data_IF_152349202540
#
_entry.id   IF_152349202540
#
_cell.length_a   1.000
_cell.length_b   1.000
_cell.length_c   1.000
_cell.angle_alpha   90.00
_cell.angle_beta   90.00
_cell.angle_gamma   90.00
#
_symmetry.space_group_name_H-M   'P 1'
#
loop_
_entity.id
_entity.type
_entity.pdbx_description
1 polymer ?
#
# COMPACT_ATOMS: atom_id res chain seq x y z
N UNK A 1 3.11 24.18 5.73
CA UNK A 1 2.58 22.73 5.11
C UNK A 1 3.63 21.80 4.74
N UNK A 2 4.05 20.95 5.23
CA UNK A 2 5.18 19.96 5.54
C UNK A 2 5.25 19.41 4.09
N UNK A 3 7.00 19.92 3.76
CA UNK A 3 7.43 19.60 2.63
C UNK A 3 7.68 18.01 2.22
N UNK A 4 6.75 17.15 1.71
CA UNK A 4 6.90 15.83 1.51
C UNK A 4 7.61 15.86 0.43
N UNK A 5 9.03 14.87 0.90
CA UNK A 5 10.54 15.06 -0.02
C UNK A 5 10.67 13.37 -0.09
N UNK A 6 10.73 12.72 -1.35
CA UNK A 6 10.76 11.68 -1.92
C UNK A 6 11.77 11.70 -2.74
N UNK A 7 13.09 10.53 -2.50
CA UNK A 7 13.97 10.23 -3.41
C UNK A 7 14.65 8.73 -3.39
N UNK A 8 14.86 8.33 -4.59
CA UNK A 8 14.59 9.02 -5.74
C UNK A 8 13.16 9.48 -6.03
N UNK A 9 13.30 10.60 -6.83
CA UNK A 9 11.73 11.12 -7.15
C UNK A 9 10.74 10.08 -8.17
N UNK A 10 9.99 9.91 -7.45
CA UNK A 10 9.19 8.60 -8.29
C UNK A 10 8.80 9.59 -9.48
N UNK A 11 8.50 8.55 -10.54
CA UNK A 11 7.58 9.13 -11.58
C UNK A 11 6.41 9.67 -12.20
N UNK A 12 5.75 9.14 -11.64
CA UNK A 12 4.40 9.86 -11.32
C UNK A 12 4.21 10.07 -9.66
N UNK A 13 4.27 11.21 -8.53
CA UNK A 13 3.68 11.32 -7.96
C UNK A 13 2.30 12.65 -8.11
N UNK A 14 1.62 12.12 -7.17
CA UNK A 14 -0.15 12.63 -7.65
C UNK A 14 -0.43 13.53 -5.73
N UNK A 15 -0.80 14.31 -5.72
CA UNK A 15 -1.05 15.25 -4.43
C UNK A 15 -2.36 15.07 -4.63
N UNK A 16 -2.84 15.00 -3.49
CA UNK A 16 -4.49 14.87 -3.49
C UNK A 16 -4.70 16.02 -1.77
N UNK A 17 -5.80 16.79 -2.01
CA UNK A 17 -6.29 17.55 -0.96
C UNK A 17 -6.72 16.94 0.27
N UNK A 18 -6.53 16.34 1.39
CA UNK A 18 -6.89 15.79 2.11
C UNK A 18 -5.52 14.95 3.39
N UNK A 19 -6.17 14.50 4.36
CA UNK A 19 -4.89 14.19 5.71
C UNK A 19 -5.63 13.13 5.96
N UNK A 20 -4.88 11.58 5.77
CA UNK A 20 -4.99 10.70 6.57
C UNK A 20 -4.27 10.58 7.96
N UNK A 21 -5.07 10.62 8.69
CA UNK A 21 -4.83 10.12 10.03
C UNK A 21 -4.08 8.94 10.43
N UNK A 22 -2.71 8.64 10.64
CA UNK A 22 -2.52 7.38 11.63
C UNK A 22 -2.24 7.55 12.91
N UNK A 23 -3.14 6.86 13.87
CA UNK A 23 -3.22 7.14 15.52
C UNK A 23 -2.62 5.95 16.19
N UNK A 24 -2.35 5.75 17.31
CA UNK A 24 -1.76 4.77 18.24
C UNK A 24 -3.23 3.34 17.96
N UNK A 25 -4.29 3.76 17.61
CA UNK A 25 -5.52 2.70 17.16
C UNK A 25 -5.02 1.96 15.84
N UNK A 26 -4.33 2.61 14.95
CA UNK A 26 -4.29 2.43 13.61
C UNK A 26 -3.48 0.91 13.46
N UNK A 27 -3.58 0.16 12.70
CA UNK A 27 -3.13 -1.45 12.09
C UNK A 27 -2.68 -1.02 10.91
N UNK A 28 -1.36 -2.19 10.70
CA UNK A 28 -0.47 -1.95 9.51
C UNK A 28 -1.08 -3.70 9.14
N UNK A 29 -1.79 -3.78 7.96
CA UNK A 29 -2.60 -4.98 7.98
C UNK A 29 -1.58 -5.81 6.29
N UNK A 30 -0.92 -7.09 6.41
CA UNK A 30 -0.58 -7.65 5.59
C UNK A 30 -1.80 -8.32 4.86
N UNK A 31 -1.52 -8.67 3.40
CA UNK A 31 -3.16 -9.20 2.95
C UNK A 31 -2.94 -10.87 2.74
N UNK A 32 -3.80 -11.51 2.46
CA UNK A 32 -4.09 -13.00 2.90
C UNK A 32 -3.04 -14.16 2.83
N UNK A 33 -1.91 -13.38 1.54
CA UNK A 33 -1.48 -14.57 1.92
C UNK A 33 0.15 -14.39 2.33
N UNK A 34 0.63 -14.50 3.20
CA UNK A 34 1.86 -14.52 3.80
C UNK A 34 3.28 -15.02 3.30
N UNK A 35 3.78 -14.39 2.99
CA UNK A 35 5.57 -14.33 2.27
C UNK A 35 6.46 -13.99 2.78
N UNK A 36 7.78 -14.79 2.80
CA UNK A 36 8.76 -13.52 3.01
C UNK A 36 8.89 -12.27 2.82
N UNK A 37 8.85 -12.18 1.95
CA UNK A 37 8.71 -10.55 1.28
C UNK A 37 7.56 -9.78 2.31
N UNK A 38 6.67 -9.45 2.22
CA UNK A 38 5.39 -9.01 3.25
C UNK A 38 5.74 -9.10 4.66
N UNK A 39 6.62 -10.80 5.25
CA UNK A 39 7.52 -10.20 6.43
C UNK A 39 9.08 -9.72 6.74
N UNK A 40 9.65 -9.34 5.23
CA UNK A 40 10.57 -8.03 5.53
C UNK A 40 10.11 -6.75 5.61
N UNK A 41 8.80 -6.92 4.59
CA UNK A 41 8.76 -5.43 4.14
C UNK A 41 7.68 -5.13 5.87
N UNK A 42 6.98 -5.57 6.41
CA UNK A 42 6.45 -5.87 7.54
C UNK A 42 7.60 -5.07 8.96
N UNK A 43 8.70 -6.33 8.85
CA UNK A 43 9.82 -5.59 9.85
C UNK A 43 10.55 -3.74 9.83
N UNK A 44 10.89 -3.58 8.01
CA UNK A 44 11.13 -2.02 8.01
C UNK A 44 9.93 -1.21 7.97
N UNK A 45 8.62 -1.79 8.02
CA UNK A 45 7.51 -0.94 8.62
C UNK A 45 7.73 -0.32 9.81
N UNK A 46 7.71 -1.60 10.88
CA UNK A 46 7.55 -1.66 12.05
C UNK A 46 8.92 -0.67 12.71
N UNK A 47 9.65 -0.87 11.97
CA UNK A 47 11.17 0.11 12.16
C UNK A 47 10.88 1.54 12.17
N UNK A 48 9.79 2.23 11.35
CA UNK A 48 9.69 3.37 10.92
C UNK A 48 8.44 3.85 11.66
N UNK A 49 7.19 2.79 11.58
CA UNK A 49 5.90 3.43 12.72
C UNK A 49 5.79 2.89 13.97
N UNK A 50 6.67 2.70 14.80
CA UNK A 50 6.85 1.62 15.60
C UNK A 50 5.63 0.83 16.16
N UNK A 51 5.49 1.15 17.08
CA UNK A 51 4.07 0.46 17.87
C UNK A 51 3.15 -0.03 17.32
N UNK A 52 2.51 -0.07 16.35
CA UNK A 52 1.37 0.21 15.45
C UNK A 52 1.38 -1.70 15.72
N UNK A 53 -0.04 -2.36 15.63
CA UNK A 53 0.28 -3.75 15.77
C UNK A 53 0.09 -4.35 14.11
N UNK A 54 0.67 -5.16 14.19
CA UNK A 54 0.58 -5.98 12.71
C UNK A 54 0.42 -7.29 12.45
N UNK A 55 -0.59 -7.12 11.88
CA UNK A 55 -1.62 -8.35 11.21
C UNK A 55 -1.12 -9.13 10.15
N UNK A 56 -1.17 -10.51 10.11
CA UNK A 56 -0.84 -11.18 8.86
C UNK A 56 -2.21 -11.42 8.33
N UNK A 57 -2.52 -12.06 6.76
CA UNK A 57 -3.36 -13.24 6.60
C UNK A 57 -4.49 -12.38 6.55
N UNK A 58 -4.94 -10.99 6.43
CA UNK A 58 -5.96 -10.18 6.70
C UNK A 58 -6.76 -9.90 5.34
N UNK A 59 -7.95 -11.04 5.55
CA UNK A 59 -8.54 -10.23 4.04
C UNK A 59 -8.75 -9.30 3.25
N UNK A 60 -8.68 -8.93 1.76
CA UNK A 60 -9.23 -7.64 1.21
C UNK A 60 -10.74 -7.06 1.95
N UNK A 61 -11.07 -6.01 2.10
CA UNK A 61 -12.08 -5.35 2.60
C UNK A 61 -11.97 -5.39 4.27
N UNK A 62 -11.41 -5.75 5.20
CA UNK A 62 -11.15 -5.98 6.38
C UNK A 62 -10.71 -4.45 7.33
N UNK A 63 -9.91 -4.09 6.60
CA UNK A 63 -9.07 -2.62 6.81
C UNK A 63 -10.19 -1.10 6.88
N UNK A 64 -9.58 -0.86 8.38
CA UNK A 64 -10.47 0.44 8.47
C UNK A 64 -9.90 1.80 8.42
N UNK A 65 -10.61 2.81 8.88
CA UNK A 65 -9.86 3.91 9.00
C UNK A 65 -9.10 4.04 9.47
N UNK A 66 -7.77 4.68 8.73
CA UNK A 66 -6.80 5.03 9.41
C UNK A 66 -5.79 3.78 9.74
N UNK A 67 -5.99 2.59 9.38
CA UNK A 67 -5.40 1.15 8.73
C UNK A 67 -4.33 1.54 7.41
N UNK A 68 -2.88 1.10 7.49
CA UNK A 68 -2.20 0.52 6.52
C UNK A 68 -2.54 -0.41 5.94
N UNK A 69 -2.73 -0.56 4.98
CA UNK A 69 -2.66 -2.11 4.17
C UNK A 69 -1.86 -2.42 3.10
N UNK A 70 -1.06 -3.68 3.24
CA UNK A 70 -0.01 -3.78 2.28
C UNK A 70 -0.30 -5.47 1.67
N UNK A 71 -0.15 -5.32 0.62
CA UNK A 71 -0.69 -6.68 -0.24
C UNK A 71 0.92 -6.67 -1.36
N UNK A 72 1.05 -8.11 -1.28
CA UNK A 72 1.83 -8.45 -2.74
C UNK A 72 0.56 -8.21 -3.94
N UNK A 73 1.38 -6.75 -4.98
CA UNK A 73 0.16 -6.72 -5.90
C UNK A 73 -0.12 -8.54 -6.69
N UNK A 74 -0.68 -8.76 -6.63
CA UNK A 74 -1.03 -9.81 -8.09
C UNK A 74 -1.29 -8.39 -8.98
N UNK A 75 -0.70 -8.53 -10.50
CA UNK A 75 -0.93 -8.31 -11.45
C UNK A 75 -3.13 -8.13 -11.47
N UNK A 76 -3.54 -7.44 -11.19
CA UNK A 76 -5.25 -7.18 -10.55
C UNK A 76 -5.56 -5.62 -11.78
N UNK A 77 -5.84 -5.95 -12.99
CA UNK A 77 -6.24 -4.69 -13.51
C UNK A 77 -7.31 -4.28 -12.96
N UNK A 78 -7.09 -2.97 -12.43
CA UNK A 78 -8.65 -2.21 -12.31
C UNK A 78 -9.48 -2.57 -13.42
N UNK A 79 -10.42 -3.44 -13.07
CA UNK A 79 -11.78 -3.22 -14.15
C UNK A 79 -12.81 -2.83 -13.68
N UNK A 80 -12.22 -1.17 -13.22
CA UNK A 80 -13.37 -0.40 -12.59
C UNK A 80 -13.65 0.79 -13.87
N UNK A 81 -14.42 0.04 -15.00
CA UNK A 81 -14.93 1.05 -15.64
C UNK A 81 -14.37 3.00 -15.61
N UNK A 82 -13.32 3.21 -16.76
CA UNK A 82 -12.85 4.67 -17.27
C UNK A 82 -12.13 4.01 -18.38
N UNK A 83 -12.95 4.17 -19.69
CA UNK A 83 -12.15 4.03 -20.93
C UNK A 83 -10.71 4.55 -20.90
N UNK A 84 -9.96 3.45 -20.99
CA UNK A 84 -8.12 3.84 -21.42
C UNK A 84 -7.86 2.52 -22.31
N UNK A 85 -8.47 2.52 -23.38
CA UNK A 85 -7.49 1.24 -24.07
C UNK A 85 -5.92 1.49 -24.19
N UNK A 86 -4.99 0.99 -23.74
CA UNK A 86 -3.89 0.82 -24.77
C UNK A 86 -3.39 -0.72 -24.71
N UNK A 87 -2.71 -1.44 -25.88
CA UNK A 87 -2.52 -1.87 -26.60
C UNK A 87 -0.83 -2.21 -26.12
N UNK A 88 -0.33 -2.94 -25.35
CA UNK A 88 1.26 -3.43 -25.95
C UNK A 88 1.20 -5.03 -26.27
N UNK A 89 0.93 -5.11 -27.61
CA UNK A 89 1.76 -6.25 -28.26
C UNK A 89 2.94 -6.31 -27.82
N UNK A 90 3.42 -7.83 -27.20
CA UNK A 90 5.05 -7.66 -26.99
C UNK A 90 5.40 -9.25 -27.62
N UNK A 91 6.05 -9.09 -28.46
CA UNK A 91 6.57 -10.26 -29.46
C UNK A 91 7.91 -10.08 -28.45
N UNK A 92 8.33 -11.84 -28.28
CA UNK A 92 9.62 -12.02 -28.01
C UNK A 92 9.41 -13.84 -28.04
#
# INVERSE_FOLDING_TARGET
MDKVVVFPEPKDLKRYNGVLAVTGSSRILFGPKESSVLRHAASEVRRVLGDLEVRFGVPEGEAGPGDVWLGLGGSRELSGRGKGTYWMSGTA
#
